data_IF_715929438753
#
_entry.id   IF_715929438753
#
_cell.length_a   1.000
_cell.length_b   1.000
_cell.length_c   1.000
_cell.angle_alpha   90.00
_cell.angle_beta   90.00
_cell.angle_gamma   90.00
#
_symmetry.space_group_name_H-M   'P 1'
#
loop_
_entity.id
_entity.type
_entity.pdbx_description
1 polymer ?
#
# COMPACT_ATOMS: atom_id res chain seq x y z
N UNK A 1 13.87 25.25 52.14
CA UNK A 1 12.70 26.13 52.72
C UNK A 1 12.31 27.69 51.26
N UNK A 2 10.89 27.63 50.99
CA UNK A 2 10.81 28.71 50.31
C UNK A 2 11.08 28.86 48.33
N UNK A 3 9.71 28.74 47.61
CA UNK A 3 8.92 28.75 47.52
C UNK A 3 7.61 29.93 46.74
N UNK A 4 7.59 29.49 45.73
CA UNK A 4 6.02 29.65 45.00
C UNK A 4 6.49 30.86 43.97
N UNK A 5 6.14 31.28 42.67
CA UNK A 5 4.88 30.85 42.77
C UNK A 5 4.97 31.12 40.30
N UNK A 6 3.98 30.53 39.91
CA UNK A 6 2.96 30.43 39.02
C UNK A 6 3.08 31.82 38.50
N UNK A 7 3.27 31.83 36.77
CA UNK A 7 2.36 31.95 35.91
C UNK A 7 2.09 32.54 34.42
N UNK A 8 1.47 31.17 33.89
CA UNK A 8 0.96 31.20 32.61
C UNK A 8 0.21 31.83 32.07
N UNK A 9 0.79 32.73 31.00
CA UNK A 9 0.07 33.84 30.15
C UNK A 9 0.25 33.74 28.62
N UNK A 10 -0.79 33.17 28.10
CA UNK A 10 -1.18 32.36 26.60
C UNK A 10 -0.53 34.12 25.99
N UNK A 11 -0.28 33.52 24.60
CA UNK A 11 -0.24 34.05 23.12
C UNK A 11 -0.54 33.33 22.57
N UNK A 12 -2.18 34.87 22.28
CA UNK A 12 -2.69 34.22 21.16
C UNK A 12 -2.51 35.10 19.99
N UNK A 13 -1.82 34.41 18.87
CA UNK A 13 -1.87 35.52 17.69
C UNK A 13 -3.34 35.49 16.93
N UNK A 14 -3.19 37.03 16.95
CA UNK A 14 -3.96 37.56 16.03
C UNK A 14 -3.71 37.68 14.87
N UNK A 15 -3.98 36.73 13.61
CA UNK A 15 -3.96 37.31 12.66
C UNK A 15 -4.32 38.70 11.67
N UNK A 16 -3.22 39.30 11.26
CA UNK A 16 -3.71 41.22 10.78
C UNK A 16 -3.75 40.76 9.45
N UNK A 17 -5.14 41.26 8.80
CA UNK A 17 -4.89 41.52 7.30
C UNK A 17 -4.47 42.56 6.98
N UNK A 18 -3.71 43.24 5.56
CA UNK A 18 -3.28 44.39 4.94
C UNK A 18 -4.84 44.62 4.61
N UNK A 19 -5.30 46.24 4.58
CA UNK A 19 -6.11 47.09 4.20
C UNK A 19 -6.02 46.81 2.39
N UNK A 20 -7.12 47.07 1.91
CA UNK A 20 -7.42 46.93 0.09
C UNK A 20 -6.73 48.65 -0.18
N UNK A 21 -6.43 48.26 -1.44
CA UNK A 21 -5.76 49.10 -2.48
C UNK A 21 -6.54 49.72 -3.43
N UNK A 22 -6.87 50.99 -3.52
CA UNK A 22 -7.95 51.68 -5.06
C UNK A 22 -7.07 51.65 -6.17
N UNK A 23 -7.21 51.21 -7.37
CA UNK A 23 -6.83 51.96 -8.80
C UNK A 23 -7.63 53.38 -8.62
N UNK A 24 -7.31 54.21 -8.71
CA UNK A 24 -7.40 55.84 -9.55
C UNK A 24 -7.24 55.49 -10.90
N UNK A 25 -8.53 55.54 -11.69
CA UNK A 25 -8.85 55.84 -13.09
C UNK A 25 -9.07 57.09 -13.62
N UNK A 26 -8.37 57.79 -13.86
CA UNK A 26 -8.50 59.14 -14.70
C UNK A 26 -8.56 58.87 -16.31
N UNK A 27 -9.91 58.83 -16.81
CA UNK A 27 -10.41 58.85 -17.96
C UNK A 27 -11.76 58.43 -18.58
N UNK A 28 -12.67 59.80 -18.58
CA UNK A 28 -13.85 59.77 -19.03
C UNK A 28 -14.23 58.99 -20.60
N UNK A 29 -15.07 58.12 -20.96
CA UNK A 29 -16.27 58.93 -22.17
C UNK A 29 -17.94 58.65 -21.39
N UNK A 30 -18.80 59.67 -21.97
CA UNK A 30 -19.91 60.22 -21.76
C UNK A 30 -20.90 58.54 -21.99
N UNK A 31 -21.54 58.37 -21.27
CA UNK A 31 -23.32 58.35 -21.63
C UNK A 31 -23.95 58.30 -20.44
N UNK A 32 -25.08 59.09 -20.36
CA UNK A 32 -26.28 59.14 -19.74
C UNK A 32 -27.37 57.78 -20.24
N UNK A 33 -28.57 57.71 -19.53
CA UNK A 33 -29.34 58.25 -18.97
C UNK A 33 -29.81 57.63 -17.48
N UNK A 34 -30.11 58.50 -16.31
CA UNK A 34 -30.94 57.40 -15.04
C UNK A 34 -32.21 56.87 -15.39
N UNK A 35 -31.81 55.58 -14.79
CA UNK A 35 -32.94 54.53 -14.63
C UNK A 35 -33.70 54.93 -13.23
N UNK A 36 -34.89 55.66 -13.33
CA UNK A 36 -35.67 55.41 -12.37
C UNK A 36 -36.41 54.02 -12.05
N UNK A 37 -35.97 53.95 -10.51
CA UNK A 37 -36.50 52.66 -9.76
C UNK A 37 -38.04 52.65 -9.80
N UNK A 38 -38.98 52.08 -10.69
CA UNK A 38 -40.34 52.06 -10.27
C UNK A 38 -40.31 50.48 -9.63
N UNK A 39 -40.73 50.40 -8.33
CA UNK A 39 -40.90 49.14 -7.16
C UNK A 39 -42.40 48.85 -7.28
N UNK A 40 -42.38 48.03 -7.79
CA UNK A 40 -43.92 47.65 -8.19
C UNK A 40 -44.11 46.42 -6.55
N UNK A 41 -44.62 46.63 -5.50
CA UNK A 41 -45.25 45.76 -4.76
C UNK A 41 -45.72 44.83 -5.59
N UNK A 42 -44.97 43.43 -4.95
CA UNK A 42 -45.34 42.11 -5.25
C UNK A 42 -46.25 41.44 -4.22
N UNK A 43 -47.19 41.20 -3.80
CA UNK A 43 -48.25 39.94 -2.66
C UNK A 43 -47.29 39.04 -2.73
N UNK A 44 -47.08 38.74 -1.33
CA UNK A 44 -46.26 37.59 -0.70
C UNK A 44 -47.23 36.25 -1.23
N UNK A 45 -47.17 35.85 -2.23
CA UNK A 45 -48.00 34.27 -2.33
C UNK A 45 -46.95 33.58 -2.06
N UNK A 46 -46.78 32.27 -1.29
CA UNK A 46 -45.58 31.37 -1.22
C UNK A 46 -45.60 30.27 -2.18
N UNK A 47 -44.63 30.51 -2.94
CA UNK A 47 -44.23 29.79 -4.04
C UNK A 47 -43.41 28.26 -3.34
N UNK A 48 -44.03 27.36 -3.64
CA UNK A 48 -42.95 26.23 -3.06
C UNK A 48 -41.40 26.13 -3.21
N UNK A 49 -40.82 26.21 -2.76
CA UNK A 49 -39.32 26.13 -3.29
C UNK A 49 -39.20 24.75 -3.31
N UNK A 50 -39.35 23.90 -4.26
CA UNK A 50 -38.50 22.58 -4.58
C UNK A 50 -36.83 22.58 -4.98
N UNK A 51 -36.35 22.60 -3.98
CA UNK A 51 -34.78 22.19 -3.79
C UNK A 51 -34.53 20.72 -4.56
N UNK A 52 -33.42 20.54 -5.41
CA UNK A 52 -32.71 19.75 -5.22
C UNK A 52 -32.98 18.62 -4.52
N UNK A 53 -33.99 17.78 -4.45
CA UNK A 53 -33.57 16.88 -3.79
C UNK A 53 -32.70 15.75 -4.52
N UNK A 54 -30.68 15.46 -3.66
CA UNK A 54 -30.68 14.71 -3.54
C UNK A 54 -30.93 13.68 -3.40
N UNK A 55 -31.30 13.09 -4.52
CA UNK A 55 -31.56 11.38 -4.25
C UNK A 55 -30.21 10.93 -4.69
N UNK A 56 -29.37 10.30 -3.18
CA UNK A 56 -28.34 9.11 -3.70
C UNK A 56 -28.29 8.55 -4.60
N UNK A 57 -28.09 8.67 -5.45
CA UNK A 57 -28.16 7.59 -6.65
C UNK A 57 -28.09 5.83 -6.22
N UNK A 58 -29.03 5.34 -6.31
CA UNK A 58 -29.00 3.87 -6.10
C UNK A 58 -27.06 3.10 -6.56
N UNK A 59 -26.81 3.45 -7.49
CA UNK A 59 -25.21 3.36 -7.50
C UNK A 59 -24.26 3.90 -7.02
N UNK A 60 -24.44 5.00 -5.98
CA UNK A 60 -23.25 5.30 -4.85
C UNK A 60 -23.62 4.13 -3.37
N UNK A 61 -24.87 4.04 -3.45
CA UNK A 61 -24.86 2.76 -2.98
C UNK A 61 -25.01 1.35 -3.06
N UNK A 62 -25.24 0.96 -4.11
CA UNK A 62 -24.39 -0.04 -4.74
C UNK A 62 -22.58 -0.32 -4.63
N UNK A 63 -22.07 0.49 -4.69
CA UNK A 63 -20.64 1.16 -4.91
C UNK A 63 -20.12 0.82 -3.23
N UNK A 64 -20.80 1.55 -2.85
CA UNK A 64 -20.28 1.16 -1.18
C UNK A 64 -20.49 -0.26 -0.61
N UNK A 65 -22.00 -0.64 -0.61
CA UNK A 65 -21.99 -2.17 -0.53
C UNK A 65 -20.90 -3.07 -1.19
N UNK A 66 -20.86 -2.75 -2.51
CA UNK A 66 -19.67 -3.60 -3.52
C UNK A 66 -18.28 -3.69 -2.39
N UNK A 67 -18.34 -2.85 -1.89
CA UNK A 67 -16.80 -2.29 -1.49
C UNK A 67 -16.83 -2.97 0.10
N UNK A 68 -17.97 -2.73 0.62
CA UNK A 68 -18.19 -3.54 2.41
C UNK A 68 -17.82 -4.98 2.10
N UNK A 69 -18.73 -5.68 1.39
CA UNK A 69 -18.61 -7.10 0.28
C UNK A 69 -16.86 -7.32 0.54
N UNK A 70 -16.50 -6.59 -0.48
CA UNK A 70 -14.98 -7.12 -0.77
C UNK A 70 -14.09 -6.62 0.18
N UNK A 71 -14.33 -6.07 1.28
CA UNK A 71 -13.38 -6.12 2.71
C UNK A 71 -13.58 -7.30 3.35
N UNK A 72 -14.90 -7.62 3.87
CA UNK A 72 -15.49 -8.87 3.97
C UNK A 72 -14.73 -10.22 3.80
N UNK A 73 -14.88 -9.92 2.75
CA UNK A 73 -14.49 -11.43 1.78
C UNK A 73 -12.77 -11.50 1.70
N UNK A 74 -11.87 -10.06 1.87
CA UNK A 74 -10.72 -9.97 2.06
C UNK A 74 -10.36 -10.56 3.37
N UNK A 75 -11.50 -10.07 4.26
CA UNK A 75 -10.94 -10.24 5.74
C UNK A 75 -10.95 -12.09 6.10
N UNK A 76 -12.18 -12.45 5.76
CA UNK A 76 -12.69 -13.68 5.31
C UNK A 76 -11.69 -14.73 5.11
N UNK A 77 -10.89 -14.26 4.13
CA UNK A 77 -9.82 -15.05 3.02
C UNK A 77 -8.41 -14.72 4.00
N UNK A 78 -7.92 -13.68 4.13
CA UNK A 78 -7.00 -13.17 5.42
C UNK A 78 -7.13 -14.26 6.93
N UNK A 79 -8.30 -14.89 7.24
CA UNK A 79 -8.82 -15.33 8.57
C UNK A 79 -8.88 -16.86 7.95
N UNK A 80 -9.03 -16.88 6.88
CA UNK A 80 -8.70 -18.83 6.58
C UNK A 80 -7.50 -19.49 6.53
N UNK A 81 -6.84 -17.89 5.76
CA UNK A 81 -5.03 -18.45 5.42
C UNK A 81 -4.45 -18.47 6.78
N UNK A 82 -4.71 -17.70 7.80
CA UNK A 82 -4.27 -17.78 8.83
C UNK A 82 -4.69 -19.19 10.08
N UNK A 83 -6.08 -19.59 9.72
CA UNK A 83 -6.18 -20.66 10.47
C UNK A 83 -5.77 -21.87 9.48
N UNK A 84 -5.38 -22.02 7.77
CA UNK A 84 -4.31 -22.90 7.42
C UNK A 84 -3.46 -23.11 8.20
N UNK A 85 -2.48 -21.82 8.14
CA UNK A 85 -0.82 -21.30 8.58
C UNK A 85 -1.09 -21.85 10.45
N UNK A 86 -2.13 -21.95 11.04
CA UNK A 86 -2.13 -22.77 12.46
C UNK A 86 -2.12 -24.51 12.21
N UNK A 87 -2.81 -24.73 11.35
CA UNK A 87 -3.25 -25.86 11.13
C UNK A 87 -1.68 -26.63 10.90
N UNK A 88 -0.72 -26.18 9.92
CA UNK A 88 0.42 -26.78 9.13
C UNK A 88 1.30 -26.74 10.43
N UNK A 89 1.60 -25.76 11.24
CA UNK A 89 2.37 -25.68 12.41
C UNK A 89 2.24 -26.73 13.24
N UNK A 90 1.23 -27.11 13.40
CA UNK A 90 0.76 -28.36 14.71
C UNK A 90 1.38 -29.78 14.36
N UNK A 91 1.33 -29.67 12.92
CA UNK A 91 1.71 -31.20 12.23
C UNK A 91 2.80 -31.77 11.49
N UNK A 92 3.99 -31.02 11.83
CA UNK A 92 5.08 -31.03 11.07
C UNK A 92 6.39 -31.63 11.89
N UNK A 93 6.77 -33.27 11.51
CA UNK A 93 8.11 -33.66 12.44
C UNK A 93 9.37 -32.61 11.48
N UNK A 94 10.23 -32.77 12.57
CA UNK A 94 11.50 -31.75 12.28
C UNK A 94 12.37 -32.23 10.75
N UNK A 95 11.91 -31.67 9.58
CA UNK A 95 12.75 -31.68 8.32
C UNK A 95 13.79 -31.40 8.55
N UNK A 96 15.09 -32.37 8.17
CA UNK A 96 16.56 -32.24 8.33
C UNK A 96 17.01 -31.51 7.53
N UNK A 97 17.31 -30.41 8.31
CA UNK A 97 18.08 -28.77 8.09
C UNK A 97 19.40 -29.12 7.00
N UNK A 98 19.33 -29.17 5.86
CA UNK A 98 20.70 -29.71 4.53
C UNK A 98 22.17 -28.98 5.55
N UNK A 99 22.71 -30.27 5.91
CA UNK A 99 23.85 -29.90 6.46
C UNK A 99 24.88 -29.39 5.03
N UNK A 100 25.03 -28.02 5.23
CA UNK A 100 25.70 -27.32 4.06
C UNK A 100 26.27 -26.25 4.74
N UNK A 101 27.89 -25.88 4.97
CA UNK A 101 28.70 -25.31 5.07
C UNK A 101 28.71 -23.97 5.94
N UNK A 102 28.63 -23.72 7.28
CA UNK A 102 28.44 -22.37 7.86
C UNK A 102 28.75 -21.34 6.57
N UNK A 103 27.55 -20.99 5.96
CA UNK A 103 28.01 -19.40 5.06
C UNK A 103 26.93 -18.40 5.91
N UNK A 104 28.09 -17.19 6.35
CA UNK A 104 28.00 -16.12 7.13
C UNK A 104 26.36 -15.59 7.25
N UNK A 105 26.04 -15.56 7.84
CA UNK A 105 24.92 -14.25 8.27
C UNK A 105 24.89 -12.81 7.15
N UNK A 106 24.86 -13.34 5.61
CA UNK A 106 24.69 -12.84 4.61
C UNK A 106 25.24 -12.97 3.36
N UNK A 107 25.33 -14.61 2.97
CA UNK A 107 25.49 -14.76 1.76
C UNK A 107 24.51 -16.46 1.52
N UNK A 108 24.05 -16.37 0.08
CA UNK A 108 23.49 -17.64 -0.31
C UNK A 108 21.64 -17.33 -0.21
N UNK A 109 21.14 -18.30 -0.55
CA UNK A 109 19.59 -18.21 -0.16
C UNK A 109 19.15 -18.05 1.54
N UNK A 110 20.11 -18.20 2.38
CA UNK A 110 19.53 -18.00 3.90
C UNK A 110 19.92 -16.58 4.25
N UNK A 111 21.04 -16.10 3.64
CA UNK A 111 20.79 -14.63 3.70
C UNK A 111 19.83 -14.15 2.85
N UNK A 112 19.42 -14.69 1.85
CA UNK A 112 18.10 -14.03 1.07
C UNK A 112 17.13 -13.36 1.64
N UNK A 113 16.44 -14.89 2.52
CA UNK A 113 15.40 -15.61 3.51
C UNK A 113 15.26 -14.73 4.49
N UNK A 114 16.23 -14.16 5.47
CA UNK A 114 16.93 -13.14 6.08
C UNK A 114 16.82 -11.81 6.15
N UNK A 115 17.12 -11.61 4.83
CA UNK A 115 17.32 -10.46 4.30
C UNK A 115 15.36 -9.74 4.27
N UNK A 116 14.39 -10.83 3.63
CA UNK A 116 13.45 -11.09 3.16
C UNK A 116 12.44 -10.57 4.53
N UNK A 117 12.67 -11.53 5.49
CA UNK A 117 12.18 -11.23 6.77
C UNK A 117 12.76 -10.23 7.69
N UNK A 118 13.72 -9.43 7.45
CA UNK A 118 13.85 -8.49 8.04
C UNK A 118 13.03 -7.27 7.58
N UNK A 119 12.42 -7.35 6.50
CA UNK A 119 11.59 -6.26 5.41
C UNK A 119 10.12 -6.19 6.28
N UNK A 120 9.98 -7.70 6.99
CA UNK A 120 8.29 -7.69 7.27
C UNK A 120 7.40 -6.11 8.11
N UNK A 121 6.32 -6.18 7.55
CA UNK A 121 5.72 -5.10 7.87
C UNK A 121 5.91 -3.65 7.26
N UNK A 122 6.96 -3.52 6.30
CA UNK A 122 7.78 -2.47 5.26
C UNK A 122 6.48 -2.63 4.43
N UNK A 123 6.16 -0.93 4.19
CA UNK A 123 5.55 -1.25 2.83
C UNK A 123 6.32 -0.79 1.37
N UNK A 124 5.81 -1.65 0.58
CA UNK A 124 6.66 -1.46 -1.06
C UNK A 124 6.27 -2.68 -1.39
N UNK A 125 6.31 -2.67 -3.08
CA UNK A 125 6.22 -3.81 -3.85
C UNK A 125 6.87 -5.15 -3.85
N UNK A 126 6.35 -6.30 -4.83
CA UNK A 126 7.00 -7.57 -4.34
C UNK A 126 8.36 -7.73 -5.27
N UNK A 127 8.95 -6.59 -5.92
CA UNK A 127 10.34 -6.42 -6.71
C UNK A 127 11.27 -6.06 -6.09
N UNK A 128 10.40 -5.05 -5.15
CA UNK A 128 11.47 -4.14 -4.29
C UNK A 128 12.08 -5.08 -3.17
N UNK A 129 11.03 -5.54 -2.66
CA UNK A 129 11.51 -6.31 -1.48
C UNK A 129 12.51 -7.90 -2.09
N UNK A 130 12.24 -8.36 -3.35
CA UNK A 130 13.31 -8.87 -3.96
C UNK A 130 14.46 -8.58 -3.84
N UNK A 131 14.62 -7.45 -4.32
CA UNK A 131 15.83 -6.69 -4.84
C UNK A 131 16.48 -6.44 -3.72
N UNK A 132 16.06 -5.73 -2.57
CA UNK A 132 16.56 -5.51 -1.01
C UNK A 132 16.97 -6.51 -0.71
N UNK A 133 16.33 -7.89 -1.04
CA UNK A 133 16.69 -9.30 -0.33
C UNK A 133 18.08 -9.72 -0.80
N UNK A 134 18.22 -9.25 -2.42
CA UNK A 134 19.25 -9.77 -3.23
C UNK A 134 20.43 -9.19 -3.20
N UNK A 135 19.97 -7.71 -2.71
CA UNK A 135 21.48 -6.75 -2.82
C UNK A 135 21.73 -7.09 -0.95
N UNK A 136 21.20 -7.23 -0.58
CA UNK A 136 22.07 -7.64 0.95
C UNK A 136 22.66 -9.16 0.98
N UNK A 137 23.00 -9.92 -0.01
CA UNK A 137 23.67 -10.84 -0.24
C UNK A 137 25.07 -10.59 -0.74
N UNK A 138 24.86 -9.15 -1.78
CA UNK A 138 25.60 -8.71 -2.81
C UNK A 138 25.80 -8.83 -4.23
N UNK A 139 24.01 -9.24 -4.54
CA UNK A 139 24.14 -9.77 -6.15
C UNK A 139 22.93 -7.68 -6.39
N UNK A 140 24.16 -7.49 -7.46
CA UNK A 140 23.34 -5.97 -7.79
C UNK A 140 22.12 -5.82 -8.30
N UNK A 141 21.29 -6.15 -7.76
CA UNK A 141 19.78 -6.32 -8.59
C UNK A 141 19.31 -4.67 -8.53
N UNK A 142 18.81 -4.01 -9.43
CA UNK A 142 17.91 -2.75 -9.40
C UNK A 142 16.92 -3.16 -10.59
N UNK A 143 15.63 -2.69 -10.43
CA UNK A 143 14.37 -2.66 -11.48
C UNK A 143 14.26 -3.48 -12.44
N UNK A 144 14.00 -4.47 -11.17
CA UNK A 144 13.69 -5.90 -11.79
C UNK A 144 11.86 -6.48 -11.88
N UNK A 145 11.43 -6.59 -12.86
CA UNK A 145 10.20 -7.15 -12.93
C UNK A 145 9.95 -8.22 -12.50
N UNK A 146 8.92 -8.96 -12.93
CA UNK A 146 8.32 -10.14 -12.32
C UNK A 146 9.04 -11.45 -13.70
N UNK A 147 9.80 -10.92 -13.92
CA UNK A 147 10.27 -12.20 -15.24
C UNK A 147 11.39 -12.90 -15.31
N UNK A 148 11.13 -14.08 -15.48
CA UNK A 148 12.22 -15.10 -15.05
C UNK A 148 13.61 -15.19 -15.43
N UNK A 149 13.81 -14.40 -16.87
CA UNK A 149 14.80 -13.64 -17.38
C UNK A 149 15.80 -13.12 -16.66
N UNK A 150 15.01 -11.91 -15.89
CA UNK A 150 15.66 -10.64 -15.22
C UNK A 150 16.73 -11.19 -14.00
N UNK A 151 15.88 -12.58 -12.85
CA UNK A 151 16.56 -12.61 -11.67
C UNK A 151 17.82 -13.65 -12.42
N UNK A 152 17.72 -14.65 -13.54
CA UNK A 152 18.76 -15.19 -14.44
C UNK A 152 20.00 -14.74 -15.00
N UNK A 153 19.14 -13.44 -15.26
CA UNK A 153 20.27 -12.61 -15.73
C UNK A 153 21.37 -11.79 -14.49
N UNK A 154 20.79 -11.71 -13.35
CA UNK A 154 21.97 -11.57 -12.36
C UNK A 154 23.04 -12.79 -11.71
N UNK A 155 22.76 -14.22 -12.29
CA UNK A 155 23.33 -15.15 -12.21
C UNK A 155 22.92 -16.34 -11.27
N UNK A 156 21.16 -15.69 -11.46
CA UNK A 156 20.27 -17.13 -10.40
C UNK A 156 20.17 -18.33 -11.63
N UNK A 157 19.77 -19.14 -10.91
CA UNK A 157 20.08 -20.32 -12.08
C UNK A 157 18.33 -21.11 -11.72
N UNK A 158 17.67 -21.40 -12.71
CA UNK A 158 16.50 -21.60 -12.43
C UNK A 158 16.33 -23.18 -12.64
N UNK A 159 14.89 -23.43 -11.29
CA UNK A 159 14.93 -24.61 -10.70
C UNK A 159 13.67 -25.18 -10.81
N UNK A 160 13.27 -26.78 -11.14
CA UNK A 160 12.18 -27.67 -11.13
C UNK A 160 10.72 -26.76 -10.47
N UNK A 161 10.05 -25.89 -10.41
CA UNK A 161 8.69 -26.06 -9.97
C UNK A 161 8.38 -26.62 -9.16
N UNK A 162 8.38 -26.50 -8.09
CA UNK A 162 7.96 -27.44 -6.92
C UNK A 162 9.13 -28.09 -5.82
N UNK A 163 10.18 -27.82 -6.52
CA UNK A 163 11.79 -28.24 -5.83
C UNK A 163 12.55 -27.12 -4.73
N UNK A 164 11.30 -26.55 -4.09
CA UNK A 164 11.92 -25.17 -3.65
C UNK A 164 13.06 -25.64 -2.27
N UNK A 165 13.99 -24.33 -2.33
CA UNK A 165 14.72 -24.05 -1.20
C UNK A 165 14.82 -23.11 -0.43
N UNK A 166 14.90 -22.79 0.36
CA UNK A 166 15.07 -21.18 1.33
C UNK A 166 15.71 -20.36 0.79
N UNK A 167 15.68 -19.16 0.28
CA UNK A 167 16.13 -17.72 -0.45
C UNK A 167 16.09 -18.56 -1.58
N UNK A 168 14.99 -19.24 -2.25
CA UNK A 168 14.81 -19.70 -3.47
C UNK A 168 13.40 -18.02 -3.73
N UNK A 169 13.47 -17.82 -5.28
CA UNK A 169 13.19 -17.00 -5.68
C UNK A 169 12.12 -17.54 -6.61
N UNK A 170 10.65 -17.41 -6.09
CA UNK A 170 9.38 -17.74 -6.66
C UNK A 170 8.88 -16.65 -7.35
N UNK A 171 8.02 -17.33 -8.72
CA UNK A 171 7.81 -16.23 -9.30
C UNK A 171 6.12 -16.77 -10.16
N UNK A 172 5.47 -15.68 -10.45
CA UNK A 172 4.49 -15.47 -11.42
C UNK A 172 4.37 -14.59 -12.53
N UNK A 173 5.07 -15.48 -13.70
CA UNK A 173 5.52 -14.22 -15.03
C UNK A 173 4.08 -13.10 -14.82
N UNK A 174 4.85 -11.79 -14.91
CA UNK A 174 3.52 -10.92 -15.23
C UNK A 174 2.45 -10.74 -13.94
N UNK A 175 2.93 -11.23 -12.50
CA UNK A 175 2.18 -10.93 -11.93
C UNK A 175 2.49 -10.67 -10.39
N UNK A 176 3.54 -11.44 -10.01
CA UNK A 176 4.10 -11.83 -8.51
C UNK A 176 5.59 -12.46 -8.41
N UNK A 177 5.92 -11.90 -7.31
CA UNK A 177 7.42 -12.68 -6.83
C UNK A 177 7.26 -12.69 -5.14
N UNK A 178 8.04 -13.74 -4.85
CA UNK A 178 7.81 -13.45 -3.80
C UNK A 178 9.43 -14.75 -2.99
N UNK A 179 9.77 -14.05 -1.75
CA UNK A 179 11.35 -15.14 -1.28
C UNK A 179 10.63 -16.29 -0.50
N UNK A 180 11.36 -17.66 -0.83
CA UNK A 180 10.47 -19.07 -0.62
C UNK A 180 11.82 -18.66 1.01
N UNK A 181 10.97 -18.98 2.27
CA UNK A 181 11.73 -19.13 3.74
C UNK A 181 11.54 -20.62 4.15
N UNK A 182 10.34 -21.83 3.23
CA UNK A 182 10.91 -23.21 3.95
C UNK A 182 9.01 -23.43 4.11
N UNK A 183 8.75 -24.51 4.59
CA UNK A 183 7.62 -25.30 5.35
C UNK A 183 6.27 -25.01 4.40
N UNK A 184 6.44 -24.70 2.94
CA UNK A 184 5.14 -23.36 2.03
C UNK A 184 4.80 -22.71 2.44
N UNK A 185 5.55 -21.30 2.92
CA UNK A 185 5.96 -20.23 2.89
C UNK A 185 6.76 -19.51 2.64
N UNK A 186 6.21 -17.98 2.00
CA UNK A 186 7.28 -17.10 1.42
C UNK A 186 6.93 -15.59 1.96
N UNK A 187 7.90 -14.64 2.05
CA UNK A 187 7.70 -13.24 2.18
C UNK A 187 7.47 -12.58 0.84
N UNK A 188 6.21 -11.90 1.08
CA UNK A 188 5.85 -11.62 -0.33
C UNK A 188 5.54 -9.68 0.49
N UNK A 189 6.18 -9.15 -0.71
CA UNK A 189 5.98 -7.85 -0.63
C UNK A 189 4.47 -7.60 -1.49
N UNK A 190 4.20 -6.09 -1.44
CA UNK A 190 3.12 -5.71 -2.48
C UNK A 190 1.52 -6.41 -1.98
N UNK A 191 1.95 -7.12 -0.59
CA UNK A 191 0.22 -7.98 -0.49
C UNK A 191 -0.81 -7.22 0.16
N UNK A 192 -1.76 -7.37 -0.03
CA UNK A 192 -3.11 -7.42 0.46
C UNK A 192 -2.95 -5.35 0.67
N UNK A 193 -2.87 -4.62 0.26
CA UNK A 193 -2.52 -3.04 0.11
C UNK A 193 -1.16 -2.68 0.81
N UNK A 194 -0.12 -3.46 -0.18
CA UNK A 194 1.31 -2.76 -0.53
C UNK A 194 2.19 -3.34 1.14
N UNK A 195 1.44 -4.47 2.26
CA UNK A 195 2.14 -4.97 2.90
C UNK A 195 3.28 -5.75 2.68
N UNK A 196 4.80 -5.53 3.24
CA UNK A 196 5.33 -7.30 3.51
C UNK A 196 4.83 -8.14 4.16
N UNK A 197 4.25 -9.09 4.31
CA UNK A 197 4.00 -9.89 5.17
C UNK A 197 4.29 -11.15 4.76
N UNK A 198 4.17 -12.57 5.48
CA UNK A 198 4.55 -14.11 5.49
C UNK A 198 3.19 -14.07 5.08
N UNK A 199 3.00 -15.17 4.09
CA UNK A 199 2.10 -16.15 3.43
C UNK A 199 2.62 -17.31 2.68
N UNK A 200 1.32 -18.27 2.22
CA UNK A 200 1.85 -19.27 1.54
C UNK A 200 2.20 -19.03 0.11
N UNK A 201 3.14 -20.02 -0.23
CA UNK A 201 3.48 -20.04 -1.43
C UNK A 201 2.37 -20.47 -2.55
N UNK A 202 1.32 -20.43 -2.06
CA UNK A 202 0.07 -20.61 -3.27
C UNK A 202 -0.82 -19.17 -3.08
N UNK A 203 -0.82 -18.74 -4.19
CA UNK A 203 -1.68 -17.16 -4.19
C UNK A 203 -3.10 -17.18 -5.18
N UNK A 204 -3.37 -16.18 -5.01
CA UNK A 204 -4.76 -16.04 -5.92
C UNK A 204 -4.59 -16.50 -6.74
N UNK A 205 -3.06 -16.15 -7.89
CA UNK A 205 -2.58 -16.29 -8.50
C UNK A 205 -2.37 -18.07 -9.93
N UNK A 206 -2.71 -18.66 -8.28
CA UNK A 206 -2.21 -20.46 -8.35
C UNK A 206 -0.44 -20.51 -7.32
N UNK A 207 0.18 -21.64 -8.01
CA UNK A 207 1.08 -21.79 -7.50
C UNK A 207 2.42 -20.94 -8.55
N UNK A 208 3.31 -20.85 -7.86
CA UNK A 208 4.42 -20.06 -9.18
C UNK A 208 4.98 -20.83 -10.20
N UNK A 209 5.26 -20.35 -11.13
CA UNK A 209 5.39 -21.49 -12.75
C UNK A 209 6.95 -21.54 -12.89
N UNK A 210 7.33 -20.81 -11.99
CA UNK A 210 8.98 -20.80 -12.34
C UNK A 210 9.68 -20.54 -10.83
N UNK A 211 10.70 -20.59 -10.60
CA UNK A 211 11.78 -20.45 -9.21
C UNK A 211 13.71 -20.07 -10.12
N UNK A 212 13.88 -19.47 -9.12
CA UNK A 212 15.34 -18.82 -9.47
C UNK A 212 16.09 -18.60 -7.90
N UNK A 213 17.43 -19.51 -8.15
CA UNK A 213 18.22 -20.08 -6.81
C UNK A 213 19.73 -19.13 -7.25
N UNK A 214 20.03 -18.20 -6.15
CA UNK A 214 21.45 -17.49 -6.06
C UNK A 214 22.19 -18.56 -4.91
#
# INVERSE_FOLDING_TARGET
MVGAAVLSAGLVGTFALPAYATPEVEGQPDYTPAQNLTTADIEAAPLALEGPSAAVSEEWTAAEEARKKAEAEAKAAEERERAAQQADTAAQPAGEAPSGNDIPAGSGGQGIANAALAQLGVVQDCTALVEKSLRAIGVPAGDLGTQVGEYTALGGVQVSAGSYAVGDILIWPGQHVAVYIGNGQAVHGGWNGNQTVVAGVTTSAGAPSAVVRF
#
